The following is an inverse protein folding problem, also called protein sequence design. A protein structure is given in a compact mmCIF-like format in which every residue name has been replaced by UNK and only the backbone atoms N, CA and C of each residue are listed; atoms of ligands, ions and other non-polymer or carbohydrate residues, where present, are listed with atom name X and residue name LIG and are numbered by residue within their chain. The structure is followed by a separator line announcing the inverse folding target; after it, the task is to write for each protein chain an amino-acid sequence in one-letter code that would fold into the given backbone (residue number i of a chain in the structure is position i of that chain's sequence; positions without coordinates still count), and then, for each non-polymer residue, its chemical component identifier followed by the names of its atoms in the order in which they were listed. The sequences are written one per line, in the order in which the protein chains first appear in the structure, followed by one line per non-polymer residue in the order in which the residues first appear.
data_IF_632565784607
#
_entry.id   IF_632565784607
#
_cell.length_a   1.000
_cell.length_b   1.000
_cell.length_c   1.000
_cell.angle_alpha   90.00
_cell.angle_beta   90.00
_cell.angle_gamma   90.00
#
_symmetry.space_group_name_H-M   'P 1'
#
loop_
_entity.id
_entity.type
_entity.pdbx_description
1 polymer ?
#
# COMPACT_ATOMS: atom_id res chain seq x y z
N UNK A 1 6.86 -17.07 -1.33
CA UNK A 1 5.11 -15.98 -1.28
C UNK A 1 5.99 -15.24 -2.77
N UNK A 2 5.29 -15.61 -3.37
CA UNK A 2 5.20 -14.31 -4.95
C UNK A 2 4.84 -13.36 -4.86
N UNK A 3 5.08 -12.39 -4.92
CA UNK A 3 4.84 -10.84 -4.62
C UNK A 3 4.63 -10.69 -6.29
N UNK A 4 3.64 -10.42 -6.81
CA UNK A 4 3.36 -10.51 -8.24
C UNK A 4 3.45 -9.18 -8.48
N UNK A 5 4.93 -9.18 -9.34
CA UNK A 5 5.37 -7.92 -9.90
C UNK A 5 4.63 -7.92 -11.50
N UNK A 6 3.46 -6.77 -12.11
CA UNK A 6 3.40 -6.33 -12.73
C UNK A 6 4.85 -6.12 -14.09
N UNK A 7 4.75 -6.78 -15.08
CA UNK A 7 5.53 -6.84 -15.98
C UNK A 7 5.72 -5.05 -16.36
N UNK A 8 6.95 -4.45 -16.94
CA UNK A 8 7.11 -2.92 -17.28
C UNK A 8 6.37 -2.28 -18.03
N UNK A 9 5.85 -3.51 -19.12
CA UNK A 9 4.90 -2.84 -20.16
C UNK A 9 3.63 -2.90 -19.70
N UNK A 10 3.17 -3.15 -18.78
CA UNK A 10 1.68 -3.58 -18.20
C UNK A 10 0.78 -1.98 -18.42
N UNK A 11 -0.52 -1.84 -18.87
CA UNK A 11 -0.86 -0.18 -19.59
C UNK A 11 -1.36 0.10 -17.45
N UNK A 12 -1.72 -0.44 -16.95
CA UNK A 12 -2.27 0.04 -15.43
C UNK A 12 -0.51 0.70 -15.09
N UNK A 13 0.63 -0.16 -15.48
CA UNK A 13 1.11 -0.20 -14.30
C UNK A 13 1.85 1.47 -14.94
N UNK A 14 2.28 2.04 -16.48
CA UNK A 14 2.14 3.25 -17.19
C UNK A 14 1.24 3.75 -16.61
N UNK A 15 0.26 4.08 -16.55
CA UNK A 15 -0.90 4.69 -15.85
C UNK A 15 -0.49 5.24 -14.86
N UNK A 16 -0.35 4.38 -13.48
CA UNK A 16 0.15 4.53 -12.26
C UNK A 16 1.32 5.67 -12.05
N UNK A 17 2.61 5.27 -13.25
CA UNK A 17 3.52 6.04 -13.00
C UNK A 17 3.24 7.35 -13.17
N UNK A 18 2.45 7.71 -14.16
CA UNK A 18 2.39 9.17 -15.14
C UNK A 18 1.44 9.55 -13.79
N UNK A 19 0.16 9.18 -13.28
CA UNK A 19 -0.12 9.82 -11.94
C UNK A 19 0.94 10.22 -10.92
N UNK A 20 1.27 9.12 -10.36
CA UNK A 20 1.99 9.13 -9.39
C UNK A 20 2.93 10.33 -9.35
N UNK A 21 3.93 10.14 -10.29
CA UNK A 21 4.77 11.35 -10.86
C UNK A 21 4.34 12.37 -10.91
N UNK A 22 3.13 12.70 -11.56
CA UNK A 22 2.32 14.01 -11.38
C UNK A 22 1.73 14.67 -9.83
N UNK A 23 1.41 13.69 -9.53
CA UNK A 23 1.04 14.09 -8.02
C UNK A 23 1.77 14.41 -7.10
N UNK A 24 3.19 13.45 -7.45
CA UNK A 24 4.16 13.95 -6.19
C UNK A 24 5.07 15.56 -6.63
N UNK A 25 5.27 15.59 -7.97
CA UNK A 25 5.96 16.53 -8.30
C UNK A 25 5.04 18.02 -8.10
N UNK A 26 3.83 17.84 -8.71
CA UNK A 26 2.83 18.91 -9.05
C UNK A 26 2.40 19.34 -7.92
N UNK A 27 1.65 18.75 -6.53
CA UNK A 27 1.09 18.52 -5.50
C UNK A 27 2.17 18.92 -4.23
N UNK A 28 3.12 17.69 -4.47
CA UNK A 28 4.05 17.93 -3.05
C UNK A 28 5.18 18.18 -3.07
N UNK A 29 5.87 18.45 -4.26
CA UNK A 29 6.98 18.94 -4.28
C UNK A 29 8.35 18.20 -3.81
N UNK A 30 7.71 16.64 -4.08
CA UNK A 30 8.63 15.84 -4.05
C UNK A 30 9.12 15.06 -4.95
N UNK A 31 10.72 15.35 -5.36
CA UNK A 31 11.19 14.68 -6.53
C UNK A 31 12.27 13.44 -5.85
N UNK A 32 11.40 12.20 -5.24
CA UNK A 32 11.72 11.46 -5.21
C UNK A 32 11.48 9.83 -6.00
N UNK A 33 12.36 9.59 -6.80
CA UNK A 33 11.57 8.88 -7.93
C UNK A 33 11.55 6.95 -7.73
N UNK A 34 12.13 6.90 -6.37
CA UNK A 34 12.24 5.70 -6.04
C UNK A 34 10.96 4.97 -5.25
N UNK A 35 10.86 6.14 -4.36
CA UNK A 35 9.62 6.60 -3.98
C UNK A 35 8.27 6.46 -4.99
N UNK A 36 8.55 7.21 -6.08
CA UNK A 36 7.20 7.40 -6.24
C UNK A 36 7.17 6.04 -7.84
N UNK A 37 7.99 5.48 -7.47
CA UNK A 37 7.81 4.14 -8.47
C UNK A 37 7.33 2.79 -7.33
N UNK A 38 8.08 2.46 -6.34
CA UNK A 38 7.30 2.07 -5.39
C UNK A 38 5.65 2.39 -4.99
N UNK A 39 5.80 3.61 -5.02
CA UNK A 39 4.00 3.74 -4.86
C UNK A 39 3.02 2.97 -5.92
N UNK A 40 3.72 3.91 -6.81
CA UNK A 40 2.62 3.05 -8.35
C UNK A 40 3.13 1.80 -8.66
N UNK A 41 3.65 0.97 -7.96
CA UNK A 41 3.76 -0.35 -7.80
C UNK A 41 2.51 -1.10 -7.09
N UNK A 42 2.69 -0.13 -6.21
CA UNK A 42 1.72 -0.43 -4.97
C UNK A 42 0.17 -0.32 -5.31
N UNK A 43 -0.02 1.43 -5.69
CA UNK A 43 -1.22 1.03 -6.58
C UNK A 43 -1.76 -0.40 -7.56
N UNK A 44 -1.04 -0.52 -8.37
CA UNK A 44 -0.62 -1.56 -9.50
C UNK A 44 -1.35 -2.81 -9.03
N UNK A 45 -0.35 -3.27 -7.47
CA UNK A 45 -0.73 -4.42 -6.77
C UNK A 45 -2.32 -4.04 -6.47
N UNK A 46 -2.68 -3.07 -5.78
CA UNK A 46 -3.70 -3.43 -5.34
C UNK A 46 -5.40 -2.90 -5.95
N UNK A 47 -5.28 -2.53 -7.19
CA UNK A 47 -6.32 -2.58 -8.01
C UNK A 47 -6.94 -3.63 -8.13
N UNK A 48 -5.85 -4.98 -8.21
CA UNK A 48 -6.57 -6.24 -8.03
C UNK A 48 -6.98 -6.29 -6.58
N UNK A 49 -8.46 -6.01 -6.62
CA UNK A 49 -8.66 -6.10 -5.43
C UNK A 49 -8.96 -7.66 -4.42
N UNK A 50 -8.52 -8.77 -5.61
CA UNK A 50 -7.78 -9.94 -4.94
C UNK A 50 -6.47 -9.95 -4.36
N UNK A 51 -5.58 -9.21 -4.07
CA UNK A 51 -4.67 -8.99 -3.71
C UNK A 51 -4.46 -8.72 -2.19
N UNK A 52 -5.78 -7.69 -2.03
CA UNK A 52 -5.38 -7.41 -0.80
C UNK A 52 -5.86 -7.90 0.63
N UNK A 53 -7.00 -9.26 0.22
CA UNK A 53 -7.25 -10.07 1.11
C UNK A 53 -6.05 -11.67 0.63
N UNK A 54 -5.36 -11.25 0.74
CA UNK A 54 -3.72 -12.43 0.37
C UNK A 54 -3.18 -12.98 1.61
N UNK A 55 -3.27 -12.17 2.48
CA UNK A 55 -2.54 -12.80 4.07
C UNK A 55 -3.68 -13.71 4.33
N UNK A 56 -3.36 -14.99 5.00
CA UNK A 56 -4.25 -15.94 6.06
C UNK A 56 -3.96 -16.12 7.02
N UNK A 57 -4.69 -16.42 7.78
CA UNK A 57 -4.06 -16.51 9.36
C UNK A 57 -3.71 -18.07 9.24
N UNK A 58 -3.19 -18.24 10.64
CA UNK A 58 -2.65 -19.84 10.53
C UNK A 58 -3.61 -20.94 10.50
N UNK A 59 -4.91 -20.63 10.64
CA UNK A 59 -5.77 -21.18 10.78
C UNK A 59 -7.07 -20.99 8.57
N UNK A 60 -5.65 -20.38 7.83
CA UNK A 60 -6.35 -20.42 6.51
C UNK A 60 -7.34 -19.44 6.53
N UNK A 61 -8.06 -18.33 7.33
CA UNK A 61 -9.10 -17.50 6.70
C UNK A 61 -8.14 -15.98 6.29
N UNK A 62 -8.99 -15.71 5.29
CA UNK A 62 -8.23 -14.46 4.98
C UNK A 62 -8.28 -13.03 6.32
N UNK A 63 -6.99 -12.36 5.95
CA UNK A 63 -6.51 -11.25 7.55
C UNK A 63 -7.73 -10.55 6.45
N UNK A 64 -8.61 -9.88 7.06
CA UNK A 64 -9.56 -8.95 6.33
C UNK A 64 -8.73 -7.58 7.39
N UNK A 65 -8.50 -7.88 8.64
CA UNK A 65 -8.43 -6.35 9.44
C UNK A 65 -7.23 -6.39 9.59
N UNK A 66 -6.07 -5.41 9.58
CA UNK A 66 -4.99 -4.82 10.23
C UNK A 66 -4.42 -5.15 11.54
N UNK A 67 -5.41 -5.52 12.45
CA UNK A 67 -5.17 -5.84 14.01
C UNK A 67 -4.89 -7.06 13.62
N UNK A 68 -5.44 -8.43 12.73
CA UNK A 68 -5.14 -9.59 12.86
C UNK A 68 -4.02 -9.52 12.16
N UNK A 69 -3.74 -9.24 11.06
CA UNK A 69 -2.44 -9.08 10.22
C UNK A 69 -1.02 -8.85 11.35
N UNK A 70 -1.37 -7.72 12.41
CA UNK A 70 -0.13 -7.70 13.40
C UNK A 70 -0.02 -8.76 14.40
N UNK A 71 -1.52 -9.05 14.96
CA UNK A 71 -1.01 -10.52 15.89
C UNK A 71 -0.81 -11.54 15.14
N UNK A 72 -0.45 -11.97 13.90
CA UNK A 72 -0.15 -13.20 13.42
C UNK A 72 1.26 -12.41 12.97
N UNK A 73 1.76 -11.57 12.58
CA UNK A 73 2.83 -11.21 12.01
C UNK A 73 4.23 -11.40 13.40
N UNK A 74 3.49 -10.81 14.34
CA UNK A 74 4.07 -10.93 16.05
C UNK A 74 3.98 -12.26 16.36
N UNK A 75 3.43 -13.30 15.87
CA UNK A 75 3.47 -14.85 16.10
C UNK A 75 4.41 -15.64 15.20
N UNK A 76 5.12 -15.14 14.03
CA UNK A 76 5.94 -15.59 13.08
C UNK A 76 7.52 -15.68 13.82
N UNK A 77 8.41 -16.47 13.40
CA UNK A 77 9.52 -16.66 13.84
C UNK A 77 10.17 -15.54 13.53
N UNK A 78 11.40 -14.80 14.62
CA UNK A 78 12.32 -13.60 14.24
C UNK A 78 13.36 -13.81 13.39
N UNK A 79 13.71 -13.03 12.54
CA UNK A 79 14.25 -12.78 11.52
C UNK A 79 14.13 -13.35 9.98
N UNK A 80 12.94 -14.33 9.80
CA UNK A 80 12.90 -14.82 8.39
C UNK A 80 12.56 -14.01 7.68
N UNK A 81 12.70 -14.37 6.24
CA UNK A 81 12.42 -13.63 4.71
C UNK A 81 10.61 -14.09 5.14
N UNK A 82 9.72 -14.55 5.65
CA UNK A 82 8.03 -14.67 5.99
C UNK A 82 8.02 -13.04 6.43
N UNK A 83 8.47 -12.90 7.78
CA UNK A 83 8.44 -12.21 8.56
C UNK A 83 8.46 -10.44 8.08
N UNK A 84 9.52 -10.38 6.90
CA UNK A 84 10.07 -9.27 6.19
C UNK A 84 8.53 -9.11 5.41
N UNK A 85 8.20 -9.90 5.20
CA UNK A 85 7.55 -10.15 3.69
C UNK A 85 5.99 -9.65 4.45
N UNK A 86 5.83 -9.95 5.71
CA UNK A 86 4.60 -9.60 6.00
C UNK A 86 4.21 -8.50 6.38
N UNK A 87 5.75 -7.62 7.49
CA UNK A 87 5.53 -6.35 7.77
C UNK A 87 5.30 -5.46 6.79
N UNK A 88 6.24 -6.11 5.80
CA UNK A 88 5.96 -4.90 4.24
C UNK A 88 4.51 -4.74 3.84
N UNK A 89 3.54 -5.90 3.58
CA UNK A 89 2.07 -6.27 3.44
C UNK A 89 1.33 -5.40 4.57
N UNK A 90 1.60 -5.52 5.87
CA UNK A 90 0.87 -4.53 6.50
C UNK A 90 1.10 -3.02 6.30
N UNK A 91 2.47 -2.74 5.84
CA UNK A 91 2.63 -1.32 5.45
C UNK A 91 2.24 -0.70 4.35
N UNK A 92 2.15 -1.35 3.39
CA UNK A 92 1.24 -1.57 2.04
C UNK A 92 0.06 -1.48 2.29
N UNK A 93 -0.79 -2.27 3.22
CA UNK A 93 -2.00 -2.44 3.54
C UNK A 93 -2.07 -0.93 4.23
N UNK A 94 -1.97 -0.59 5.10
CA UNK A 94 -2.18 0.28 5.79
C UNK A 94 -1.85 1.68 5.38
N UNK A 95 -1.00 1.76 4.31
CA UNK A 95 -1.09 2.98 3.26
C UNK A 95 -1.64 3.06 2.17
N UNK A 96 -2.75 1.77 1.83
CA UNK A 96 -3.38 2.19 0.31
C UNK A 96 -4.30 1.89 1.24
N UNK A 97 -5.19 1.92 2.37
CA UNK A 97 -6.57 2.19 2.94
C UNK A 97 -6.38 4.00 3.64
N UNK A 98 -5.28 4.32 4.01
CA UNK A 98 -5.29 5.86 4.63
C UNK A 98 -5.12 6.52 3.84
N UNK A 99 -4.59 5.95 2.35
CA UNK A 99 -4.55 7.38 1.38
C UNK A 99 -5.72 7.12 0.03
N UNK A 100 -6.14 6.11 -0.24
CA UNK A 100 -6.97 5.77 -1.56
C UNK A 100 -8.68 5.72 -0.78
N UNK A 101 -8.64 5.12 0.31
CA UNK A 101 -9.96 4.74 0.92
C UNK A 101 -9.99 5.10 2.24
N UNK A 102 -9.96 6.37 2.84
CA UNK A 102 -9.94 6.77 4.07
C UNK A 102 -11.01 6.85 4.33
N UNK A 103 -12.20 7.48 3.79
CA UNK A 103 -13.58 7.61 4.00
C UNK A 103 -14.14 6.24 4.37
N UNK A 104 -14.13 5.03 3.77
CA UNK A 104 -14.13 3.78 4.66
C UNK A 104 -13.49 3.35 5.79
N UNK A 105 -12.42 3.77 6.10
CA UNK A 105 -11.81 3.39 7.56
C UNK A 105 -12.64 4.14 8.66
N UNK A 106 -13.06 5.60 7.85
CA UNK A 106 -14.10 6.31 9.03
C UNK A 106 -15.77 5.57 9.33
N UNK A 107 -16.18 4.90 8.54
CA UNK A 107 -17.22 3.70 8.67
C UNK A 107 -17.32 2.92 9.53
N UNK A 108 -15.85 2.18 9.10
CA UNK A 108 -15.12 0.81 10.03
C UNK A 108 -15.18 1.35 11.71
N UNK A 109 -14.42 2.52 11.72
CA UNK A 109 -14.06 3.29 13.24
C UNK A 109 -15.47 3.69 13.96
N UNK A 110 -16.46 3.85 12.88
CA UNK A 110 -17.85 4.31 13.50
C UNK A 110 -18.92 3.09 14.35
N UNK A 111 -18.62 1.70 13.28
CA UNK A 111 -19.16 0.34 13.42
C UNK A 111 -18.27 -0.10 14.30
N UNK A 112 -16.81 -0.35 14.49
CA UNK A 112 -16.26 -1.00 15.74
C UNK A 112 -16.10 -0.35 16.74
N UNK A 113 -16.65 -0.36 18.03
CA UNK A 113 -16.68 -0.55 19.43
C UNK A 113 -15.60 -1.25 19.93
N UNK A 114 -14.48 -1.60 19.71
CA UNK A 114 -13.48 -2.16 20.23
C UNK A 114 -11.84 -2.08 19.84
N UNK A 115 -12.09 -1.53 18.32
CA UNK A 115 -10.76 -1.16 17.83
C UNK A 115 -10.09 0.61 17.15
N UNK A 116 -11.36 1.21 17.96
CA UNK A 116 -10.96 2.38 17.41
C UNK A 116 -9.36 3.36 17.90
N UNK A 117 -8.37 2.98 18.52
CA UNK A 117 -7.19 2.91 19.21
C UNK A 117 -6.02 2.30 18.47
N UNK A 118 -6.19 1.52 17.10
CA UNK A 118 -4.90 1.31 15.98
C UNK A 118 -5.36 1.94 15.30
N UNK A 119 -4.55 3.10 15.42
CA UNK A 119 -4.68 4.08 14.32
C UNK A 119 -3.46 3.53 13.06
N UNK A 120 -4.30 2.84 11.88
CA UNK A 120 -3.63 2.44 10.28
C UNK A 120 -2.46 3.12 10.18
N UNK A 121 -2.19 4.51 10.60
CA UNK A 121 -1.08 5.41 10.36
C UNK A 121 0.19 4.86 11.01
N UNK A 122 -0.32 4.78 12.53
CA UNK A 122 0.97 4.13 13.56
C UNK A 122 1.19 2.64 13.31
N UNK A 123 0.24 1.66 12.67
CA UNK A 123 0.70 0.48 12.31
C UNK A 123 1.53 0.36 10.82
N UNK A 124 1.05 1.44 10.30
CA UNK A 124 1.83 1.65 8.43
C UNK A 124 3.08 1.83 8.95
N UNK A 125 3.40 2.97 9.88
CA UNK A 125 4.79 3.47 10.14
C UNK A 125 6.06 2.36 10.67
N UNK A 126 5.17 1.72 11.84
CA UNK A 126 5.85 0.77 12.44
C UNK A 126 6.07 -0.24 11.77
N UNK A 127 5.15 -0.49 10.53
CA UNK A 127 5.95 -2.11 9.92
C UNK A 127 6.45 -1.71 8.76
N UNK A 128 6.37 -0.41 8.47
CA UNK A 128 7.79 -0.14 7.84
C UNK A 128 9.12 -0.05 8.12
N UNK A 129 9.16 0.63 9.39
CA UNK A 129 10.25 0.90 10.04
C UNK A 129 10.74 -0.43 10.70
N UNK A 130 9.92 -2.18 10.78
CA UNK A 130 10.73 -2.75 10.95
C UNK A 130 10.75 -3.99 9.70
N UNK A 131 9.97 -3.40 8.74
CA UNK A 131 10.80 -3.99 7.48
C UNK A 131 12.48 -3.17 7.16
N UNK A 132 12.19 -1.96 7.39
CA UNK A 132 13.65 -1.63 7.33
C UNK A 132 14.96 -2.21 7.89
N UNK A 133 14.29 -2.14 9.36
CA UNK A 133 15.42 -2.74 10.03
C UNK A 133 15.66 -4.41 9.33
N UNK A 134 14.47 -5.02 9.29
CA UNK A 134 14.57 -6.43 8.45
C UNK A 134 15.80 -6.45 7.13
N UNK A 135 15.68 -5.91 6.07
CA UNK A 135 16.11 -5.76 5.40
C UNK A 135 18.08 -5.01 5.50
N UNK A 136 17.77 -4.02 6.34
CA UNK A 136 19.37 -3.64 6.97
C UNK A 136 19.97 -5.15 7.42
N UNK A 137 19.36 -5.75 8.32
CA UNK A 137 20.58 -6.96 8.96
C UNK A 137 20.73 -8.57 7.66
N UNK A 138 19.41 -7.74 6.63
CA UNK A 138 19.96 -8.76 5.10
C UNK A 138 21.02 -8.17 4.38
N UNK A 139 21.63 -7.22 4.82
CA UNK A 139 22.86 -6.27 3.97
C UNK A 139 21.63 -5.30 2.34
N UNK A 140 20.23 -5.65 2.75
CA UNK A 140 20.20 -4.95 1.81
C UNK A 140 19.90 -3.06 2.09
N UNK A 141 20.63 -2.48 1.71
CA UNK A 141 20.82 -1.50 2.32
C UNK A 141 20.01 -0.28 1.39
N UNK A 142 19.50 -0.62 0.28
CA UNK A 142 18.71 0.52 -0.60
C UNK A 142 17.65 0.27 -0.36
N UNK A 143 16.79 -0.59 -0.16
CA UNK A 143 15.40 -1.10 0.05
C UNK A 143 15.42 -1.02 1.67
N UNK A 144 16.15 -0.88 3.01
CA UNK A 144 15.74 -0.44 3.98
C UNK A 144 15.88 1.21 4.14
N UNK A 145 16.87 1.99 3.02
CA UNK A 145 16.46 3.05 2.98
C UNK A 145 15.45 3.69 2.62
N UNK A 146 14.63 2.92 1.56
CA UNK A 146 13.21 2.82 1.56
C UNK A 146 12.32 2.76 2.33
N UNK A 147 11.93 2.01 2.91
CA UNK A 147 11.36 1.85 3.67
C UNK A 147 11.50 2.33 5.07
N UNK A 148 12.56 2.80 5.45
CA UNK A 148 12.87 3.91 6.38
C UNK A 148 11.90 5.30 5.83
N UNK A 149 12.11 5.73 4.80
CA UNK A 149 11.71 6.58 4.23
C UNK A 149 9.55 6.59 4.40
N UNK A 150 9.57 5.63 3.82
CA UNK A 150 7.99 5.03 3.74
C UNK A 150 7.31 5.23 4.96
N UNK A 151 8.12 4.83 6.35
CA UNK A 151 7.72 5.30 7.60
C UNK A 151 7.38 6.41 7.86
N UNK A 152 8.85 7.76 7.65
CA UNK A 152 8.81 9.02 7.73
C UNK A 152 7.65 9.65 7.31
N UNK A 153 8.03 9.33 5.97
CA UNK A 153 6.95 10.55 5.46
C UNK A 153 5.46 9.71 5.01
N UNK A 154 5.30 8.99 5.88
CA UNK A 154 3.81 7.87 5.53
C UNK A 154 2.70 8.75 5.32
N UNK A 155 2.20 9.40 6.02
CA UNK A 155 1.61 10.56 5.63
C UNK A 155 1.17 11.72 4.13
N UNK A 156 2.80 11.84 4.17
CA UNK A 156 2.61 12.72 2.91
C UNK A 156 2.39 11.62 1.56
N UNK A 157 3.15 10.18 1.82
CA UNK A 157 2.36 9.50 0.44
C UNK A 157 1.28 9.13 0.51
N UNK A 158 0.48 9.29 1.81
CA UNK A 158 -1.26 8.89 1.97
C UNK A 158 -1.44 10.15 1.53
N UNK A 159 -1.38 11.22 1.48
CA UNK A 159 -1.65 12.14 0.66
C UNK A 159 -1.74 12.43 -1.28
N UNK A 160 -0.65 12.16 -1.07
CA UNK A 160 0.16 11.67 -2.54
C UNK A 160 -0.97 10.28 -3.09
N UNK A 161 -1.18 9.63 -2.55
CA UNK A 161 -2.13 8.84 -3.09
C UNK A 161 -3.23 8.53 -3.29
N UNK A 162 -3.89 9.59 -2.46
CA UNK A 162 -5.04 10.64 -2.07
C UNK A 162 -5.36 11.30 -3.73
N UNK A 163 -4.44 12.02 -3.60
CA UNK A 163 -4.55 13.02 -5.32
C UNK A 163 -4.36 11.90 -6.28
N UNK A 164 -3.42 10.59 -6.48
CA UNK A 164 -3.71 9.88 -7.45
C UNK A 164 -5.26 9.06 -7.79
N UNK A 165 -5.78 8.76 -6.51
CA UNK A 165 -7.13 8.66 -6.48
C UNK A 165 -8.28 9.68 -7.38
N UNK A 166 -7.83 11.18 -6.65
CA UNK A 166 -8.95 11.93 -7.38
C UNK A 166 -8.69 12.11 -8.90
N UNK A 167 -7.53 12.32 -9.39
CA UNK A 167 -7.29 12.01 -10.40
C UNK A 167 -7.33 10.75 -11.30
N UNK A 168 -7.37 9.73 -10.86
CA UNK A 168 -8.07 8.18 -11.90
C UNK A 168 -9.15 8.76 -11.40
N UNK A 169 -10.47 9.04 -10.71
CA UNK A 169 -11.79 9.10 -10.86
C UNK A 169 -12.03 10.33 -11.53
N UNK A 170 -11.47 11.49 -11.59
CA UNK A 170 -11.67 12.34 -12.58
C UNK A 170 -11.40 11.85 -14.40
N UNK A 171 -10.71 11.57 -14.58
CA UNK A 171 -10.16 10.39 -15.45
C UNK A 171 -11.07 9.74 -16.38
N UNK A 172 -11.73 8.44 -15.17
CA UNK A 172 -12.93 7.74 -15.56
C UNK A 172 -14.60 8.57 -15.90
N UNK A 173 -14.43 10.09 -15.04
CA UNK A 173 -15.69 10.63 -15.48
C UNK A 173 -15.60 11.30 -16.82
N UNK A 174 -14.15 11.80 -16.95
CA UNK A 174 -14.16 12.49 -19.09
C UNK A 174 -13.72 11.41 -19.96
N UNK A 175 -14.10 10.00 -19.09
CA UNK A 175 -13.85 9.09 -20.73
C UNK A 175 -15.19 8.63 -20.91
N UNK A 176 -15.87 8.84 -22.05
CA UNK A 176 -17.30 8.32 -22.47
C UNK A 176 -17.67 7.31 -22.19
N UNK A 177 -19.02 6.60 -21.81
CA UNK A 177 -19.11 5.29 -21.95
C UNK A 177 -18.80 4.93 -23.12
N UNK A 178 -17.56 3.92 -23.58
CA UNK A 178 -17.99 2.97 -24.73
C UNK A 178 -19.07 2.20 -25.59
N UNK A 179 -18.69 2.87 -26.76
CA UNK A 179 -20.10 2.47 -27.65
C UNK A 179 -20.24 0.79 -27.15
N UNK A 180 -21.94 0.47 -26.98
CA UNK A 180 -22.06 -0.61 -26.32
C UNK A 180 -21.19 -1.74 -27.26
N UNK A 181 -20.75 -2.91 -27.23
CA UNK A 181 -19.96 -4.12 -27.54
C UNK A 181 -21.59 -4.64 -28.09
N UNK A 182 -21.84 -4.59 -29.06
CA UNK A 182 -22.82 -5.57 -30.11
C UNK A 182 -21.73 -6.26 -30.38
N UNK A 183 -21.62 -7.52 -29.97
CA UNK A 183 -21.22 -9.11 -30.88
C UNK A 183 -21.69 -9.88 -29.30
#
# INVERSE_FOLDING_TARGET
MILWEPPEGHPLRRLFSGLTEHAFFAHLGVADPRLTDYLSLLLTRFIHFDTIYRLRSAAGRPLTELVDMVLEAEQLPAGGRTQREYYRHIGDFALFWTGVYPEALDQHRRQAVKDALVSYTYQGKRSYLITSRLEEAEHHEEQAGLFRRLSEQFELCALGLRKVREEWEELRRQTPPGPPIIC
#
